data_IF_716219867275
#
_entry.id   IF_716219867275
#
_cell.length_a   1.000
_cell.length_b   1.000
_cell.length_c   1.000
_cell.angle_alpha   90.00
_cell.angle_beta   90.00
_cell.angle_gamma   90.00
#
_symmetry.space_group_name_H-M   'P 1'
#
loop_
_entity.id
_entity.type
_entity.pdbx_description
1 polymer ?
#
# COMPACT_ATOMS: atom_id res chain seq x y z
N UNK A 1 15.93 1.39 -7.27
CA UNK A 1 16.82 1.93 -6.36
C UNK A 1 17.99 2.30 -6.44
N UNK A 2 18.50 2.79 -5.52
CA UNK A 2 19.51 3.40 -4.68
C UNK A 2 20.58 2.87 -4.20
N UNK A 3 21.40 2.07 -4.83
CA UNK A 3 22.40 1.02 -4.03
C UNK A 3 23.69 1.83 -3.29
N UNK A 4 24.20 2.89 -3.63
CA UNK A 4 24.89 3.83 -2.84
C UNK A 4 24.70 4.68 -1.45
N UNK A 5 23.12 4.65 -1.69
CA UNK A 5 22.90 5.65 -0.88
C UNK A 5 21.94 4.34 -0.04
N UNK A 6 21.54 3.36 -0.28
CA UNK A 6 21.18 2.20 0.76
C UNK A 6 18.85 2.77 0.57
N UNK A 7 18.92 3.05 -0.77
CA UNK A 7 17.65 3.43 -1.04
C UNK A 7 16.91 2.44 -1.62
N UNK A 8 15.97 1.36 -1.04
CA UNK A 8 14.86 0.80 -2.01
C UNK A 8 13.45 1.40 -2.03
N UNK A 9 12.61 1.48 -3.61
CA UNK A 9 12.12 1.68 -3.79
C UNK A 9 10.54 0.60 -4.18
N UNK A 10 9.61 0.74 -3.37
CA UNK A 10 8.01 -0.42 -3.73
C UNK A 10 7.25 0.71 -4.32
N UNK A 11 6.70 0.12 -5.16
CA UNK A 11 5.17 0.39 -5.68
C UNK A 11 4.79 -0.71 -5.40
N UNK A 12 3.52 -0.68 -4.46
CA UNK A 12 2.69 -1.90 -4.21
C UNK A 12 1.29 -1.67 -4.90
N UNK A 13 0.91 -2.71 -5.73
CA UNK A 13 -0.10 -3.13 -6.79
C UNK A 13 -1.20 -2.93 -5.30
N UNK A 14 -2.53 -1.99 -5.35
CA UNK A 14 -3.88 -1.63 -4.23
C UNK A 14 -4.77 -2.97 -4.57
N UNK A 15 -4.54 -3.73 -5.33
CA UNK A 15 -5.93 -4.89 -4.92
C UNK A 15 -4.72 -6.15 -4.39
N UNK A 16 -3.64 -6.36 -4.49
CA UNK A 16 -2.44 -7.04 -3.91
C UNK A 16 -2.05 -6.83 -3.10
N UNK A 17 -1.84 -6.01 -2.69
CA UNK A 17 -0.89 -5.68 -1.71
C UNK A 17 -1.95 -5.08 -0.66
N UNK A 18 -2.92 -5.30 -0.36
CA UNK A 18 -4.09 -4.51 0.47
C UNK A 18 -4.20 -3.36 0.76
N UNK A 19 -4.65 -2.48 -0.30
CA UNK A 19 -4.64 -0.99 0.21
C UNK A 19 -5.47 -0.51 0.62
N UNK A 20 -5.27 0.32 1.93
CA UNK A 20 -6.44 1.00 3.06
C UNK A 20 -7.84 1.01 2.11
N UNK A 21 -7.36 2.21 0.53
CA UNK A 21 -8.76 2.61 -0.06
C UNK A 21 -9.29 1.74 -1.31
N UNK A 22 -8.55 1.18 -1.77
CA UNK A 22 -8.71 0.35 -3.07
C UNK A 22 -8.83 -1.06 -3.37
N UNK A 23 -8.28 -1.14 -1.89
CA UNK A 23 -8.53 -3.25 -1.63
C UNK A 23 -9.92 -3.40 -1.89
N UNK A 24 -9.84 -4.17 -2.72
CA UNK A 24 -11.52 -4.97 -3.17
C UNK A 24 -11.39 -6.67 -3.61
N UNK A 25 -11.78 -7.32 -1.79
CA UNK A 25 -11.81 -8.81 -2.24
C UNK A 25 -13.02 -9.59 -3.00
N UNK A 26 -12.98 -10.21 -4.16
CA UNK A 26 -13.38 -10.89 -4.67
C UNK A 26 -14.37 -11.68 -3.90
N UNK A 27 -15.70 -11.64 -4.32
CA UNK A 27 -16.51 -12.30 -3.65
C UNK A 27 -16.66 -13.93 -3.58
N UNK A 28 -16.00 -14.40 -4.92
CA UNK A 28 -15.75 -15.42 -5.15
C UNK A 28 -14.65 -16.25 -4.17
N UNK A 29 -14.56 -17.55 -4.13
CA UNK A 29 -13.62 -18.36 -3.48
C UNK A 29 -13.08 -17.00 -2.37
N UNK A 30 -13.46 -16.97 -1.27
CA UNK A 30 -13.50 -16.26 -0.48
C UNK A 30 -11.95 -16.55 0.41
N UNK A 31 -11.77 -17.79 0.90
CA UNK A 31 -10.50 -18.65 1.81
C UNK A 31 -9.36 -18.05 1.13
N UNK A 32 -9.54 -18.48 -0.10
CA UNK A 32 -7.90 -18.31 -1.17
C UNK A 32 -7.64 -16.73 -1.23
N UNK A 33 -8.89 -15.82 -1.58
CA UNK A 33 -8.25 -14.23 -1.44
C UNK A 33 -7.44 -14.07 -0.16
N UNK A 34 -8.54 -14.00 0.93
CA UNK A 34 -7.81 -14.16 2.27
C UNK A 34 -6.87 -14.93 2.92
N UNK A 35 -6.40 -15.81 2.39
CA UNK A 35 -4.60 -16.44 2.44
C UNK A 35 -4.01 -15.74 1.50
N UNK A 36 -4.42 -15.95 0.26
CA UNK A 36 -3.40 -15.14 -0.73
C UNK A 36 -3.07 -13.45 -0.23
N UNK A 37 -3.98 -12.46 0.18
CA UNK A 37 -3.81 -10.77 0.72
C UNK A 37 -3.27 -11.33 1.64
N UNK A 38 -3.05 -12.05 2.90
CA UNK A 38 -2.00 -12.52 4.34
C UNK A 38 -1.18 -12.90 3.65
N UNK A 39 -0.58 -13.89 3.01
CA UNK A 39 0.46 -13.97 2.57
C UNK A 39 1.50 -13.28 1.55
N UNK A 40 0.87 -11.95 0.87
CA UNK A 40 1.19 -10.85 0.59
C UNK A 40 1.77 -10.09 1.27
N UNK A 41 1.36 -9.66 2.21
CA UNK A 41 1.39 -8.52 3.53
C UNK A 41 2.29 -9.36 4.36
N UNK A 42 2.49 -10.30 4.55
CA UNK A 42 3.69 -10.96 5.17
C UNK A 42 4.93 -11.12 4.25
N UNK A 43 4.74 -11.53 3.47
CA UNK A 43 5.87 -11.29 1.97
C UNK A 43 6.57 -9.91 2.23
N UNK A 44 5.47 -8.60 2.46
CA UNK A 44 5.70 -7.42 2.14
C UNK A 44 6.68 -6.82 3.54
N UNK A 45 6.11 -7.43 4.54
CA UNK A 45 6.56 -7.54 5.84
C UNK A 45 7.97 -7.58 6.18
N UNK A 46 8.55 -9.07 5.62
CA UNK A 46 9.40 -9.67 5.58
C UNK A 46 10.78 -8.75 4.80
N UNK A 47 10.68 -8.81 3.77
CA UNK A 47 11.18 -8.08 2.80
C UNK A 47 11.53 -6.35 3.55
N UNK A 48 10.53 -5.96 4.00
CA UNK A 48 10.48 -4.23 5.00
C UNK A 48 11.43 -4.54 5.82
N UNK A 49 11.15 -5.36 6.74
CA UNK A 49 12.07 -5.51 7.75
C UNK A 49 13.58 -5.99 7.80
N UNK A 50 13.81 -6.92 6.48
CA UNK A 50 15.29 -7.70 6.22
C UNK A 50 16.12 -6.42 5.67
N UNK A 51 15.12 -5.78 4.72
CA UNK A 51 15.99 -4.71 3.59
C UNK A 51 16.17 -3.49 5.45
N UNK A 52 15.81 -3.23 6.44
CA UNK A 52 15.95 -2.25 6.95
C UNK A 52 16.79 -2.35 8.29
N UNK A 53 16.63 -3.63 8.07
CA UNK A 53 17.97 -4.85 9.23
C UNK A 53 19.28 -4.56 8.27
N UNK A 54 19.22 -4.34 7.13
CA UNK A 54 20.51 -4.75 6.59
C UNK A 54 20.95 -2.88 6.68
N UNK A 55 20.24 -1.77 6.95
CA UNK A 55 20.36 -0.32 7.00
C UNK A 55 20.12 -0.08 6.14
N UNK A 56 19.53 -0.63 4.96
CA UNK A 56 18.02 0.19 4.08
C UNK A 56 17.78 0.94 4.64
N UNK A 57 16.94 2.06 3.40
CA UNK A 57 15.52 2.79 3.44
C UNK A 57 14.70 2.70 2.75
N UNK A 58 13.75 2.06 3.49
CA UNK A 58 12.93 1.52 2.76
C UNK A 58 10.99 2.55 1.76
N UNK A 59 11.50 3.09 0.58
CA UNK A 59 10.04 3.67 0.64
C UNK A 59 9.20 3.13 0.14
N UNK A 60 7.96 2.78 0.52
CA UNK A 60 6.70 1.86 -0.23
C UNK A 60 6.00 2.92 -0.11
N UNK A 61 5.11 2.96 -1.92
CA UNK A 61 4.15 3.99 -2.20
C UNK A 61 2.84 2.87 -2.73
N UNK A 62 2.00 3.45 -2.85
CA UNK A 62 0.60 2.24 -3.30
C UNK A 62 0.62 3.02 -5.14
N UNK A 63 0.15 2.10 -5.91
CA UNK A 63 0.22 2.33 -7.18
C UNK A 63 -0.62 3.61 -7.38
N UNK A 64 -1.75 3.78 -7.13
CA UNK A 64 -2.49 4.81 -7.06
C UNK A 64 -1.83 6.36 -7.08
N UNK A 65 -0.68 6.74 -5.82
CA UNK A 65 -0.33 7.36 -5.28
C UNK A 65 0.99 8.10 -6.64
N UNK A 66 1.31 6.75 -7.16
CA UNK A 66 2.19 7.31 -8.84
C UNK A 66 1.40 8.28 -9.53
N UNK A 67 0.23 8.47 -9.64
CA UNK A 67 -1.15 8.98 -10.78
C UNK A 67 -1.49 10.59 -9.85
N UNK A 68 -1.27 9.92 -9.08
CA UNK A 68 -2.44 11.24 -7.99
C UNK A 68 -1.73 11.91 -6.99
N UNK A 69 -0.01 11.85 -6.91
CA UNK A 69 0.84 12.58 -6.12
C UNK A 69 2.33 12.09 -6.54
N UNK A 70 2.14 12.37 -7.23
CA UNK A 70 4.05 11.71 -8.22
C UNK A 70 4.99 13.09 -7.85
N UNK A 71 4.61 13.87 -7.02
CA UNK A 71 5.40 15.10 -6.79
C UNK A 71 5.73 14.97 -5.52
N UNK A 72 4.75 14.05 -4.39
CA UNK A 72 4.98 14.16 -2.64
C UNK A 72 5.92 12.66 -3.16
N UNK A 73 5.65 11.90 -3.53
CA UNK A 73 6.50 10.51 -3.66
C UNK A 73 7.96 11.06 -4.10
N UNK A 74 8.61 11.49 -5.19
CA UNK A 74 9.28 12.01 -5.58
C UNK A 74 9.92 12.54 -4.12
N UNK A 75 9.43 14.17 -3.60
CA UNK A 75 10.14 14.90 -2.55
C UNK A 75 10.49 13.46 -1.70
N UNK A 76 9.57 12.43 -0.92
CA UNK A 76 9.78 11.64 0.02
C UNK A 76 11.26 10.77 -0.47
N UNK A 77 11.27 10.46 -1.76
CA UNK A 77 12.42 9.66 -1.90
C UNK A 77 13.21 10.35 -2.21
N UNK A 78 13.30 12.35 -2.69
CA UNK A 78 14.28 12.97 -2.24
C UNK A 78 14.86 13.27 -0.86
N UNK A 79 14.24 12.66 0.23
CA UNK A 79 14.48 12.66 1.68
C UNK A 79 15.38 11.92 2.28
N UNK A 80 14.45 10.61 1.27
CA UNK A 80 15.22 9.18 1.77
C UNK A 80 17.00 8.89 1.50
N UNK A 81 16.85 10.15 0.41
CA UNK A 81 18.48 9.99 -0.21
C UNK A 81 19.12 11.18 0.06
N UNK A 82 18.88 12.00 1.29
CA UNK A 82 19.70 12.79 1.81
C UNK A 82 19.84 12.66 3.21
N UNK A 83 19.40 11.79 3.98
CA UNK A 83 19.61 11.05 5.00
C UNK A 83 18.71 12.40 6.07
N UNK A 84 18.16 13.61 5.70
CA UNK A 84 17.51 14.67 6.46
C UNK A 84 15.93 13.80 7.28
N UNK A 85 16.51 13.40 8.18
CA UNK A 85 15.22 12.81 9.55
C UNK A 85 14.50 12.13 8.36
N UNK A 86 15.16 10.94 7.68
CA UNK A 86 14.35 9.85 6.99
C UNK A 86 13.17 9.02 8.28
N UNK A 87 12.21 9.36 8.44
CA UNK A 87 11.52 8.20 8.99
C UNK A 87 10.53 7.76 8.31
N UNK A 88 10.47 6.04 8.29
CA UNK A 88 9.37 5.48 7.36
C UNK A 88 7.75 5.62 7.90
N UNK A 89 6.71 6.35 6.78
CA UNK A 89 5.58 6.44 7.45
C UNK A 89 4.75 5.09 7.52
N UNK A 90 3.72 4.86 8.27
CA UNK A 90 3.05 4.26 8.30
C UNK A 90 2.47 3.45 6.71
N UNK A 91 2.50 2.12 6.84
CA UNK A 91 2.52 1.81 5.65
C UNK A 91 0.99 0.24 6.16
N UNK A 92 -0.04 1.05 5.99
CA UNK A 92 -1.16 0.01 6.66
C UNK A 92 -1.72 -0.87 5.64
N UNK A 93 -1.87 -2.06 5.86
CA UNK A 93 -2.48 -2.80 4.95
C UNK A 93 -3.46 -3.96 5.75
N UNK A 94 -4.72 -3.90 4.49
CA UNK A 94 -5.66 -4.46 4.51
C UNK A 94 -5.31 -6.31 4.67
N UNK A 95 -5.42 -6.59 6.12
CA UNK A 95 -5.64 -7.94 6.06
C UNK A 95 -6.84 -8.92 6.10
N UNK A 96 -7.68 -8.57 6.27
CA UNK A 96 -8.83 -9.18 6.38
C UNK A 96 -10.16 -8.50 6.19
N UNK A 97 -10.76 -8.87 5.20
CA UNK A 97 -12.32 -8.34 5.42
C UNK A 97 -13.63 -9.43 5.38
N UNK A 98 -14.41 -8.64 6.41
CA UNK A 98 -15.45 -9.60 6.85
C UNK A 98 -16.87 -8.75 6.27
N UNK A 99 -17.93 -9.51 5.84
CA UNK A 99 -18.93 -9.24 5.36
C UNK A 99 -19.74 -8.60 7.11
N UNK A 100 -20.05 -7.25 6.96
CA UNK A 100 -21.49 -7.12 7.61
C UNK A 100 -22.63 -7.83 7.60
N UNK A 101 -23.42 -8.00 8.79
CA UNK A 101 -25.07 -8.38 8.36
C UNK A 101 -25.60 -7.10 8.68
N UNK A 102 -26.84 -7.02 7.66
CA UNK A 102 -27.00 -5.84 7.37
C UNK A 102 -27.96 -5.30 5.87
N UNK A 103 -28.70 -4.40 5.84
CA UNK A 103 -28.88 -4.07 4.71
C UNK A 103 -27.81 -2.96 3.74
N UNK A 104 -27.40 -3.52 2.66
CA UNK A 104 -26.12 -3.04 1.75
C UNK A 104 -24.85 -3.66 2.11
N UNK A 105 -24.23 -3.16 1.02
CA UNK A 105 -22.88 -3.72 0.69
C UNK A 105 -22.00 -3.63 2.07
N UNK A 106 -22.33 -3.80 3.31
CA UNK A 106 -20.90 -2.99 4.34
C UNK A 106 -20.28 -3.66 4.65
N UNK A 107 -19.17 -3.97 4.92
CA UNK A 107 -17.52 -4.18 5.52
C UNK A 107 -17.10 -4.22 6.02
N UNK A 108 -16.02 -4.85 7.34
CA UNK A 108 -15.31 -4.74 7.81
C UNK A 108 -13.80 -4.95 7.41
N UNK A 109 -13.20 -3.58 7.37
CA UNK A 109 -11.74 -4.31 7.08
C UNK A 109 -10.40 -4.14 8.41
N UNK A 110 -10.10 -5.27 8.45
CA UNK A 110 -8.87 -5.10 9.26
C UNK A 110 -7.51 -5.08 8.83
N UNK A 111 -6.78 -3.95 9.53
CA UNK A 111 -5.44 -3.87 8.96
C UNK A 111 -4.43 -3.35 9.77
N UNK A 112 -2.97 -3.53 9.69
CA UNK A 112 -2.01 -3.66 9.88
C UNK A 112 -1.42 -2.79 9.59
N UNK A 113 -0.12 -2.41 10.33
CA UNK A 113 1.10 -1.39 10.20
C UNK A 113 1.89 -2.92 9.75
N UNK A 114 2.93 -2.47 8.34
CA UNK A 114 4.39 -3.83 7.90
C UNK A 114 5.52 -3.65 9.15
N UNK A 115 5.31 -2.14 9.55
CA UNK A 115 7.04 -2.27 10.58
C UNK A 115 5.97 -2.56 11.92
N UNK A 116 4.72 -2.11 12.35
CA UNK A 116 4.42 -2.36 13.92
C UNK A 116 3.17 -2.78 13.69
N UNK A 117 3.13 -4.90 13.64
CA UNK A 117 1.59 -5.25 13.27
C UNK A 117 1.19 -5.75 14.25
N UNK A 118 1.60 -5.41 15.42
CA UNK A 118 0.71 -5.35 16.91
C UNK A 118 -0.28 -4.46 16.77
N UNK A 119 -0.15 -3.08 15.90
CA UNK A 119 -0.48 -2.20 15.83
C UNK A 119 -2.07 -2.46 15.05
N UNK A 120 -3.29 -2.71 15.64
CA UNK A 120 -4.01 -3.22 14.27
C UNK A 120 -5.36 -2.07 14.63
N UNK A 121 -6.03 -1.72 13.51
CA UNK A 121 -7.32 -0.99 13.46
C UNK A 121 -8.01 -1.58 12.43
N UNK A 122 -9.43 -1.49 12.59
CA UNK A 122 -10.39 -1.60 11.87
C UNK A 122 -11.18 -0.72 11.31
N UNK A 123 -11.57 -0.32 10.08
CA UNK A 123 -12.72 0.46 9.33
C UNK A 123 -13.96 -0.45 9.02
N UNK A 124 -15.11 0.65 8.99
CA UNK A 124 -16.22 -0.28 8.64
C UNK A 124 -16.67 0.82 7.38
N UNK A 125 -17.14 0.09 6.28
CA UNK A 125 -17.22 0.92 4.95
C UNK A 125 -18.14 0.54 4.03
N UNK A 126 -18.63 0.78 3.48
CA UNK A 126 -19.82 0.26 2.60
C UNK A 126 -18.61 -0.18 0.96
N UNK A 127 -18.56 -1.58 0.82
CA UNK A 127 -18.04 -1.78 -0.40
C UNK A 127 -17.50 -0.88 -1.77
N UNK A 128 -16.76 -1.06 -1.91
CA UNK A 128 -16.40 0.49 -3.51
C UNK A 128 -15.28 0.03 -4.19
N UNK A 129 -16.29 -0.45 -5.55
CA UNK A 129 -15.82 -1.31 -6.62
C UNK A 129 -14.60 0.23 -7.59
N UNK A 130 -14.70 1.22 -7.29
CA UNK A 130 -14.14 2.48 -7.67
C UNK A 130 -13.09 2.38 -7.46
N UNK A 131 -12.08 1.87 -8.74
CA UNK A 131 -10.77 2.65 -9.02
C UNK A 131 -10.06 3.60 -9.49
N UNK A 132 -9.33 4.45 -8.52
CA UNK A 132 -8.32 5.68 -9.08
C UNK A 132 -8.55 5.54 -10.44
N UNK A 133 -8.43 6.54 -11.18
CA UNK A 133 -8.03 6.69 -12.57
C UNK A 133 -6.59 7.42 -13.02
N UNK A 134 -5.97 6.92 -14.03
CA UNK A 134 -5.39 7.49 -14.85
C UNK A 134 -5.42 8.58 -15.39
N UNK A 135 -4.92 9.55 -14.75
CA UNK A 135 -5.21 10.80 -15.62
C UNK A 135 -4.38 10.73 -17.06
N UNK A 136 -5.33 10.85 -18.02
CA UNK A 136 -4.77 10.82 -19.56
C UNK A 136 -3.71 12.27 -19.61
N UNK A 137 -2.64 11.63 -20.24
CA UNK A 137 -1.77 12.34 -20.49
C UNK A 137 -2.53 13.00 -21.55
N UNK A 138 -2.52 14.54 -21.38
CA UNK A 138 -2.67 15.64 -21.99
C UNK A 138 -1.70 15.64 -22.65
N UNK A 139 -1.12 14.87 -23.23
CA UNK A 139 0.06 15.20 -24.57
C UNK A 139 -0.48 16.29 -25.83
N UNK A 140 0.32 17.21 -25.35
CA UNK A 140 -0.78 18.62 -26.84
C UNK A 140 0.40 20.19 -26.35
N UNK A 141 1.61 19.86 -25.93
CA UNK A 141 2.43 20.90 -26.14
C UNK A 141 3.37 20.52 -27.69
N UNK A 142 2.70 20.94 -28.68
CA UNK A 142 3.74 21.26 -29.79
C UNK A 142 4.50 22.04 -29.67
N UNK A 143 6.18 22.02 -30.21
CA UNK A 143 7.11 22.79 -30.42
C UNK A 143 6.38 24.22 -31.47
#
# INVERSE_FOLDING_TARGET
MFAKARVAIFIDGCFWHGCPEHYVRPRTRNEFWSSKLRENVERDRRQTLQLEALGWRVCRFWEHQVFESMLELVETVRSALRDEQWAPYHSWRVIQVDALPGEGDMERRWMEDLRSPEVRHSVEAKRSTKKWKRALNQSGSTL
#
